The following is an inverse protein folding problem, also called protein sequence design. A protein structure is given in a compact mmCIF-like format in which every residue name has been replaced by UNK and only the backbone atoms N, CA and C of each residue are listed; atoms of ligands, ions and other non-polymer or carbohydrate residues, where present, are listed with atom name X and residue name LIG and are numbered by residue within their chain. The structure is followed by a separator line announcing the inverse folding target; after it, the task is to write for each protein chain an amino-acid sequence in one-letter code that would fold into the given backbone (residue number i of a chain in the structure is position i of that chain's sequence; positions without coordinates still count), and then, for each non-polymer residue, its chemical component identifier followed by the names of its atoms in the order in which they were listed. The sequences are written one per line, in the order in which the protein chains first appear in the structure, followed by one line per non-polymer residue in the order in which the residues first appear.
data_IF_925574279541
#
_entry.id   IF_925574279541
#
_cell.length_a   1.000
_cell.length_b   1.000
_cell.length_c   1.000
_cell.angle_alpha   90.00
_cell.angle_beta   90.00
_cell.angle_gamma   90.00
#
_symmetry.space_group_name_H-M   'P 1'
#
loop_
_entity.id
_entity.type
_entity.pdbx_description
1 polymer ?
#
# COMPACT_ATOMS: atom_id res chain seq x y z
N UNK A 1 8.28 -29.86 4.14
CA UNK A 1 8.42 -29.66 5.56
C UNK A 1 7.55 -28.88 5.95
N UNK A 2 6.42 -28.75 6.81
CA UNK A 2 5.75 -28.06 7.39
C UNK A 2 6.04 -27.53 8.82
N UNK A 3 7.15 -26.28 8.72
CA UNK A 3 7.33 -25.44 9.73
C UNK A 3 6.21 -25.06 10.34
N UNK A 4 4.96 -24.66 9.95
CA UNK A 4 3.81 -24.12 10.16
C UNK A 4 2.85 -24.94 11.21
N UNK A 5 2.93 -24.83 12.33
CA UNK A 5 2.53 -25.14 13.76
C UNK A 5 0.83 -24.61 13.54
N UNK A 6 0.02 -25.40 14.50
CA UNK A 6 -1.06 -25.07 14.88
C UNK A 6 -1.06 -23.64 15.57
N UNK A 7 -0.10 -23.13 16.69
CA UNK A 7 0.51 -22.34 17.38
C UNK A 7 0.94 -21.13 16.26
N UNK A 8 1.37 -20.70 15.62
CA UNK A 8 1.83 -20.16 14.01
C UNK A 8 0.01 -19.47 13.47
N UNK A 9 -0.39 -20.95 13.29
CA UNK A 9 -2.13 -20.57 12.63
C UNK A 9 -2.62 -19.54 13.65
N UNK A 10 -2.70 -19.80 15.46
CA UNK A 10 -3.36 -19.10 16.13
C UNK A 10 -2.62 -17.69 15.94
N UNK A 11 -1.90 -17.76 16.20
CA UNK A 11 -0.80 -16.15 16.20
C UNK A 11 -1.26 -15.37 14.74
N UNK A 12 -1.47 -16.15 13.97
CA UNK A 12 -1.83 -15.34 12.44
C UNK A 12 -3.53 -14.90 12.50
N UNK A 13 -4.29 -15.85 12.89
CA UNK A 13 -5.32 -15.23 13.14
C UNK A 13 -6.02 -14.77 13.94
N UNK A 14 -5.17 -14.26 15.09
CA UNK A 14 -5.59 -13.66 16.10
C UNK A 14 -4.95 -12.45 16.07
N UNK A 15 -3.72 -11.91 14.70
CA UNK A 15 -2.83 -10.64 14.71
C UNK A 15 -4.50 -10.31 13.73
N UNK A 16 -4.41 -11.34 12.63
CA UNK A 16 -5.61 -10.07 11.65
C UNK A 16 -6.00 -9.29 12.32
N UNK A 17 -7.38 -10.64 12.83
CA UNK A 17 -9.05 -10.31 13.96
C UNK A 17 -8.11 -8.86 14.55
N UNK A 18 -7.41 -8.55 15.38
CA UNK A 18 -6.89 -7.98 16.03
C UNK A 18 -6.72 -6.22 15.55
N UNK A 19 -5.98 -6.45 14.33
CA UNK A 19 -5.78 -5.81 13.58
C UNK A 19 -6.68 -4.78 12.54
N UNK A 20 -7.68 -5.70 12.13
CA UNK A 20 -9.06 -5.43 11.37
C UNK A 20 -10.03 -4.73 12.57
N UNK A 21 -10.42 -5.77 13.56
CA UNK A 21 -11.01 -5.04 14.69
C UNK A 21 -10.61 -3.80 15.07
N UNK A 22 -9.14 -3.47 15.42
CA UNK A 22 -8.19 -2.06 15.63
C UNK A 22 -8.61 -0.81 14.55
N UNK A 23 -9.07 -1.20 13.52
CA UNK A 23 -9.18 -0.54 12.32
C UNK A 23 -10.40 0.10 12.18
N UNK A 24 -11.07 -0.92 12.39
CA UNK A 24 -12.35 -0.68 12.56
C UNK A 24 -13.61 0.14 13.38
N UNK A 25 -12.50 -0.49 14.40
CA UNK A 25 -12.55 0.70 15.58
C UNK A 25 -12.14 2.57 15.85
N UNK A 26 -11.07 2.74 15.50
CA UNK A 26 -10.52 3.55 14.65
C UNK A 26 -11.43 4.55 13.76
N UNK A 27 -11.94 3.71 12.93
CA UNK A 27 -12.84 4.50 11.57
C UNK A 27 -14.01 4.48 11.94
N UNK A 28 -14.38 4.49 13.49
CA UNK A 28 -16.47 4.68 13.76
C UNK A 28 -16.59 6.00 13.90
N UNK A 29 -15.38 6.89 14.24
CA UNK A 29 -15.63 8.99 14.40
C UNK A 29 -15.89 9.24 12.88
N UNK A 30 -16.18 8.63 11.63
CA UNK A 30 -15.60 8.93 10.23
C UNK A 30 -16.90 9.43 10.00
N UNK A 31 -17.65 11.05 10.26
CA UNK A 31 -18.64 11.42 9.42
C UNK A 31 -18.64 12.23 8.31
N UNK A 32 -17.72 12.51 7.48
CA UNK A 32 -17.07 12.89 6.55
C UNK A 32 -16.75 12.39 5.08
N UNK A 33 -16.75 12.50 4.05
CA UNK A 33 -15.75 12.23 3.30
C UNK A 33 -14.23 12.83 3.16
N UNK A 34 -14.02 14.16 3.76
CA UNK A 34 -12.99 15.05 4.53
C UNK A 34 -11.89 13.99 5.30
N UNK A 35 -12.95 13.74 6.57
CA UNK A 35 -12.59 13.10 7.53
C UNK A 35 -11.83 11.82 6.94
N UNK A 36 -12.95 10.92 6.23
CA UNK A 36 -12.24 9.34 5.75
C UNK A 36 -11.17 9.99 4.81
N UNK A 37 -10.69 10.87 3.66
CA UNK A 37 -9.59 10.63 2.41
C UNK A 37 -8.71 11.43 3.27
N UNK A 38 -8.67 12.36 4.24
CA UNK A 38 -7.80 13.17 4.38
C UNK A 38 -7.65 13.51 5.88
N UNK A 39 -7.95 12.51 6.73
CA UNK A 39 -8.23 12.36 8.38
C UNK A 39 -8.51 13.92 9.02
N UNK A 40 -9.14 14.72 8.78
CA UNK A 40 -9.46 15.92 8.73
C UNK A 40 -8.21 16.83 8.90
N UNK A 41 -7.07 16.54 8.21
CA UNK A 41 -5.91 17.36 8.09
C UNK A 41 -5.11 17.35 9.66
N UNK A 42 -5.44 16.84 10.60
CA UNK A 42 -5.30 17.04 12.10
C UNK A 42 -4.21 16.00 12.50
N UNK A 43 -3.98 14.90 11.60
CA UNK A 43 -2.92 13.87 12.17
C UNK A 43 -1.46 14.41 12.39
N UNK A 44 -1.24 13.48 13.42
CA UNK A 44 0.12 13.96 13.81
C UNK A 44 1.25 13.61 12.59
N UNK A 45 2.42 14.16 12.62
CA UNK A 45 3.46 13.88 11.58
C UNK A 45 3.62 12.32 11.25
N UNK A 46 4.03 11.88 12.74
CA UNK A 46 4.82 10.50 12.80
C UNK A 46 3.75 9.62 12.41
N UNK A 47 2.45 9.73 12.84
CA UNK A 47 1.41 8.95 12.27
C UNK A 47 0.81 8.82 10.83
N UNK A 48 1.47 9.74 9.89
CA UNK A 48 1.62 10.12 8.71
C UNK A 48 2.70 9.08 8.17
N UNK A 49 3.71 9.13 8.91
CA UNK A 49 4.79 8.83 8.80
C UNK A 49 5.03 7.49 8.30
N UNK A 50 4.53 7.53 9.83
CA UNK A 50 4.25 5.21 9.82
C UNK A 50 3.11 5.03 9.17
N UNK A 51 2.53 5.23 8.77
CA UNK A 51 1.46 5.17 7.35
C UNK A 51 2.11 5.13 6.10
N UNK A 52 2.66 5.90 5.83
CA UNK A 52 3.09 5.81 4.28
C UNK A 52 4.20 4.80 4.23
N UNK A 53 5.26 4.42 5.23
CA UNK A 53 5.93 3.53 5.64
C UNK A 53 5.13 1.73 5.55
N UNK A 54 4.49 1.76 6.15
CA UNK A 54 3.16 0.87 6.37
C UNK A 54 2.63 0.64 5.21
N UNK A 55 2.17 1.44 3.97
CA UNK A 55 1.96 0.90 3.02
C UNK A 55 2.44 0.80 2.41
N UNK A 56 4.09 1.25 1.94
CA UNK A 56 4.91 0.85 0.76
C UNK A 56 5.64 -0.06 1.10
N UNK A 57 5.49 -0.87 2.32
CA UNK A 57 6.34 -1.90 2.81
C UNK A 57 5.59 -3.06 2.19
N UNK A 58 6.01 -4.02 1.18
CA UNK A 58 5.23 -4.93 0.67
C UNK A 58 6.10 -6.19 1.11
N UNK A 59 5.74 -7.36 0.84
CA UNK A 59 6.03 -8.88 1.54
C UNK A 59 7.21 -8.91 0.04
N UNK A 60 7.26 -8.70 -0.64
CA UNK A 60 8.46 -8.37 -2.20
C UNK A 60 9.41 -7.60 -1.06
N UNK A 61 9.41 -6.40 -0.89
CA UNK A 61 10.33 -5.72 -0.17
C UNK A 61 10.91 -6.41 0.35
N UNK A 62 9.96 -6.78 1.58
CA UNK A 62 10.55 -7.66 3.22
C UNK A 62 11.61 -8.73 2.69
N UNK A 63 10.36 -9.68 1.75
CA UNK A 63 11.46 -11.05 1.45
C UNK A 63 12.63 -10.97 0.14
N UNK A 64 12.04 -10.68 -0.99
CA UNK A 64 12.82 -10.53 -2.09
C UNK A 64 14.07 -9.82 -2.21
N UNK A 65 13.79 -8.37 -1.36
CA UNK A 65 15.00 -7.29 -1.76
C UNK A 65 16.03 -8.02 -0.63
N UNK A 66 16.33 -8.25 0.54
CA UNK A 66 17.47 -9.01 1.02
C UNK A 66 17.89 -10.55 1.05
N UNK A 67 16.83 -11.32 -0.23
CA UNK A 67 17.22 -12.11 -0.98
C UNK A 67 18.22 -11.82 -2.18
N UNK A 68 17.80 -11.06 -2.92
CA UNK A 68 18.04 -10.35 -4.07
C UNK A 68 20.08 -9.82 -3.60
N UNK A 69 19.83 -9.21 -2.40
CA UNK A 69 20.86 -8.12 -2.32
C UNK A 69 22.27 -9.12 -1.60
N UNK A 70 21.23 -10.29 -1.11
CA UNK A 70 22.16 -11.36 -0.14
C UNK A 70 23.38 -12.31 -1.20
N UNK A 71 22.44 -12.52 -2.53
CA UNK A 71 22.91 -13.45 -3.79
C UNK A 71 23.97 -12.83 -4.48
N UNK A 72 24.54 -11.30 -4.09
CA UNK A 72 25.00 -10.52 -4.53
C UNK A 72 25.29 -9.53 -5.26
N UNK A 73 24.30 -8.81 -5.62
CA UNK A 73 23.80 -7.89 -6.44
C UNK A 73 23.14 -6.63 -5.59
N UNK A 74 23.72 -6.03 -4.79
CA UNK A 74 23.33 -4.61 -4.41
C UNK A 74 22.98 -3.46 -5.47
N UNK A 75 22.60 -3.89 -6.58
CA UNK A 75 22.19 -3.31 -7.79
C UNK A 75 20.29 -2.78 -6.95
N UNK A 76 20.01 -3.13 -6.30
CA UNK A 76 18.54 -2.76 -5.53
C UNK A 76 18.73 -0.96 -5.19
N UNK A 77 20.28 -1.27 -4.67
CA UNK A 77 20.68 0.28 -3.41
C UNK A 77 20.08 1.43 -4.63
N UNK A 78 20.55 1.02 -5.94
CA UNK A 78 20.53 2.30 -6.66
C UNK A 78 19.29 2.91 -6.83
N UNK A 79 18.55 2.30 -7.16
CA UNK A 79 17.02 2.26 -7.41
C UNK A 79 16.73 2.84 -5.96
N UNK A 80 16.87 2.04 -4.66
CA UNK A 80 16.11 2.94 -3.27
C UNK A 80 16.78 4.48 -3.28
N UNK A 81 18.38 4.55 -3.90
CA UNK A 81 19.09 6.00 -4.16
C UNK A 81 18.21 6.83 -4.93
N UNK A 82 17.90 6.53 -5.84
CA UNK A 82 16.88 7.01 -6.92
C UNK A 82 15.54 7.57 -6.25
N UNK A 83 14.88 6.69 -5.61
CA UNK A 83 13.69 6.49 -4.73
C UNK A 83 13.70 7.92 -4.13
N UNK A 84 14.79 7.64 -3.23
CA UNK A 84 14.95 8.99 -2.05
C UNK A 84 15.20 9.95 -2.84
N UNK A 85 16.31 10.42 -3.61
CA UNK A 85 16.56 11.65 -4.25
C UNK A 85 14.78 12.16 -4.85
N UNK A 86 13.89 11.34 -5.69
CA UNK A 86 12.88 11.84 -6.05
C UNK A 86 11.86 11.83 -5.23
N UNK A 87 11.63 11.20 -4.35
CA UNK A 87 10.78 11.68 -2.76
C UNK A 87 11.19 13.20 -2.19
N UNK A 88 12.81 13.47 -2.26
CA UNK A 88 13.33 14.99 -1.47
C UNK A 88 12.75 15.92 -2.74
N UNK A 89 12.62 15.40 -4.24
CA UNK A 89 12.06 16.74 -5.41
C UNK A 89 11.07 16.66 -5.32
N UNK A 90 10.16 15.65 -4.95
CA UNK A 90 8.80 15.85 -5.26
C UNK A 90 8.18 16.54 -3.49
N UNK A 91 8.92 16.40 -2.50
CA UNK A 91 8.44 17.06 -1.36
C UNK A 91 8.61 18.75 -1.41
N UNK A 92 9.52 18.84 -2.20
CA UNK A 92 10.24 20.29 -2.31
C UNK A 92 9.39 21.22 -3.03
N UNK A 93 9.22 20.45 -4.24
CA UNK A 93 8.76 21.17 -5.18
C UNK A 93 7.51 20.61 -5.93
N UNK A 94 6.82 19.60 -5.33
CA UNK A 94 5.09 19.30 -5.40
C UNK A 94 4.48 19.59 -4.56
N UNK A 95 4.76 18.99 -3.37
CA UNK A 95 3.92 19.05 -2.09
C UNK A 95 3.47 19.94 -1.50
N UNK A 96 4.04 21.35 -1.58
CA UNK A 96 4.29 22.97 -1.57
C UNK A 96 2.62 23.08 -2.29
N UNK A 97 2.24 22.97 -3.69
CA UNK A 97 1.74 22.78 -4.61
C UNK A 97 0.35 22.40 -4.31
N UNK A 98 0.61 21.32 -3.93
CA UNK A 98 -0.79 20.25 -3.38
C UNK A 98 -1.52 21.32 -2.17
N UNK A 99 -0.70 21.67 -1.42
CA UNK A 99 -1.45 22.21 0.52
C UNK A 99 -2.15 23.71 -0.45
N UNK A 100 -1.52 24.62 -1.26
CA UNK A 100 -2.19 25.80 -1.62
C UNK A 100 -3.64 25.97 -1.79
N UNK A 101 -4.18 24.61 -2.18
CA UNK A 101 -5.31 24.71 -1.88
C UNK A 101 -6.15 23.12 -1.76
N UNK A 102 -7.32 23.88 -2.33
CA UNK A 102 -8.53 22.38 -1.25
C UNK A 102 -8.21 21.19 -2.17
N UNK A 103 -7.41 20.85 -2.71
CA UNK A 103 -7.13 19.73 -3.22
C UNK A 103 -7.39 17.91 -2.62
N UNK A 104 -8.04 17.51 -3.18
CA UNK A 104 -8.42 16.11 -2.45
C UNK A 104 -7.76 15.32 -3.22
N UNK A 105 -7.31 14.60 -4.38
CA UNK A 105 -6.11 14.22 -5.01
C UNK A 105 -5.47 15.06 -5.96
N UNK A 106 -4.04 15.11 -6.59
CA UNK A 106 -3.24 14.76 -7.40
C UNK A 106 -3.84 15.19 -8.53
N UNK A 107 -4.86 14.67 -8.92
CA UNK A 107 -5.27 14.71 -10.40
C UNK A 107 -6.31 15.72 -10.36
N UNK A 108 -6.80 16.61 -9.52
CA UNK A 108 -7.69 17.55 -9.41
C UNK A 108 -6.55 18.92 -9.94
N UNK A 109 -5.06 19.27 -9.71
CA UNK A 109 -4.61 20.00 -9.95
C UNK A 109 -4.05 19.96 -11.72
N UNK A 110 -4.28 19.25 -12.05
CA UNK A 110 -3.96 18.61 -13.43
C UNK A 110 -5.39 19.02 -14.31
N UNK A 111 -6.49 18.74 -13.75
CA UNK A 111 -7.78 19.32 -14.26
C UNK A 111 -8.16 21.26 -14.10
N UNK A 112 -7.40 21.90 -12.96
CA UNK A 112 -6.96 22.96 -12.92
C UNK A 112 -6.13 23.63 -13.82
N UNK A 113 -5.55 23.04 -14.28
CA UNK A 113 -4.08 23.54 -15.41
C UNK A 113 -4.62 22.95 -16.60
N UNK A 114 -4.81 22.09 -17.16
CA UNK A 114 -4.44 21.62 -18.08
C UNK A 114 -6.60 20.70 -18.49
N UNK A 115 -7.81 21.39 -18.13
CA UNK A 115 -8.58 21.02 -17.92
C UNK A 115 -9.23 19.33 -17.94
N UNK A 116 -10.62 18.92 -17.76
CA UNK A 116 -10.74 17.67 -17.43
C UNK A 116 -10.56 16.44 -17.74
N UNK A 117 -10.46 16.80 -19.25
CA UNK A 117 -9.56 15.78 -20.43
C UNK A 117 -8.53 15.16 -19.82
N UNK A 118 -7.44 15.83 -19.58
CA UNK A 118 -5.87 15.67 -18.87
C UNK A 118 -6.84 14.83 -17.49
N UNK A 119 -7.08 15.24 -16.66
CA UNK A 119 -7.55 14.35 -15.31
C UNK A 119 -8.33 13.05 -15.66
N UNK A 120 -9.27 12.80 -16.57
CA UNK A 120 -9.58 11.79 -16.74
C UNK A 120 -8.83 10.75 -17.79
N UNK A 121 -7.63 11.20 -18.35
CA UNK A 121 -6.81 10.21 -19.41
C UNK A 121 -5.55 9.96 -18.05
N UNK A 122 -5.09 10.85 -17.24
CA UNK A 122 -4.47 10.93 -15.94
C UNK A 122 -4.73 9.65 -15.31
N UNK A 123 -6.03 9.88 -14.85
CA UNK A 123 -6.45 8.80 -13.81
C UNK A 123 -6.92 7.41 -14.55
N UNK A 124 -7.52 7.55 -15.73
CA UNK A 124 -7.26 6.14 -16.25
C UNK A 124 -6.06 5.39 -16.52
N UNK A 125 -5.18 6.16 -16.94
CA UNK A 125 -4.01 5.20 -17.12
C UNK A 125 -3.58 5.11 -15.91
N UNK A 126 -3.45 5.92 -14.75
CA UNK A 126 -3.20 5.40 -13.17
C UNK A 126 -3.85 3.81 -12.86
N UNK A 127 -5.46 4.20 -12.89
CA UNK A 127 -5.87 3.01 -13.10
C UNK A 127 -5.68 1.79 -13.87
N UNK A 128 -5.46 1.17 -14.40
CA UNK A 128 -4.94 0.70 -15.58
C UNK A 128 -3.45 0.21 -14.52
N UNK A 129 -2.27 0.80 -14.80
CA UNK A 129 -1.35 0.60 -14.14
C UNK A 129 -1.45 -0.03 -12.74
N UNK A 130 -1.92 0.96 -11.75
CA UNK A 130 -2.42 0.44 -10.50
C UNK A 130 -2.94 -1.11 -10.34
N UNK A 131 -3.96 -1.58 -11.44
CA UNK A 131 -4.84 -2.88 -11.66
C UNK A 131 -3.60 -4.03 -11.64
N UNK A 132 -2.74 -3.39 -12.53
CA UNK A 132 -1.47 -4.63 -13.05
C UNK A 132 -0.24 -4.75 -11.78
N UNK A 133 -0.01 -3.64 -10.88
CA UNK A 133 0.96 -3.73 -10.44
C UNK A 133 0.14 -4.43 -8.74
N UNK A 134 -0.99 -4.43 -8.44
CA UNK A 134 -2.10 -4.60 -7.83
C UNK A 134 -1.95 -6.60 -7.91
N UNK A 135 -2.29 -6.54 -9.09
CA UNK A 135 -2.30 -8.18 -9.60
C UNK A 135 -1.10 -8.78 -8.96
N UNK A 136 0.13 -8.12 -9.42
CA UNK A 136 1.21 -8.84 -8.96
C UNK A 136 1.76 -8.82 -7.72
N UNK A 137 1.39 -8.02 -7.10
CA UNK A 137 1.62 -8.01 -5.76
C UNK A 137 0.79 -9.37 -4.96
N UNK A 138 -0.23 -9.05 -5.61
CA UNK A 138 -1.18 -10.14 -4.84
C UNK A 138 -0.36 -11.72 -4.82
N UNK A 139 -0.17 -12.36 -6.28
CA UNK A 139 -0.04 -13.01 -6.57
C UNK A 139 1.42 -13.12 -5.78
N UNK A 140 2.58 -12.47 -5.61
CA UNK A 140 3.63 -12.15 -5.16
C UNK A 140 2.90 -12.74 -3.09
N UNK A 141 2.67 -12.01 -2.82
CA UNK A 141 2.15 -12.55 -1.58
C UNK A 141 1.34 -13.66 -1.26
N UNK A 142 0.48 -14.51 -2.43
CA UNK A 142 0.17 -15.68 -2.37
C UNK A 142 1.41 -16.67 -2.24
N UNK A 143 2.34 -16.60 -3.16
CA UNK A 143 3.27 -17.16 -3.05
C UNK A 143 3.90 -18.17 -1.39
N UNK A 144 4.11 -17.03 -0.59
CA UNK A 144 4.86 -17.80 0.98
C UNK A 144 3.59 -18.45 1.64
N UNK A 145 2.07 -18.18 1.10
CA UNK A 145 0.91 -18.35 2.06
C UNK A 145 1.21 -19.97 1.33
N UNK A 146 0.95 -20.22 0.42
CA UNK A 146 0.57 -21.50 -0.56
C UNK A 146 2.15 -22.51 -0.02
N UNK A 147 3.37 -22.02 -0.25
CA UNK A 147 4.04 -22.45 0.73
C UNK A 147 4.49 -22.70 2.27
N UNK A 148 3.79 -21.87 2.76
CA UNK A 148 3.42 -22.46 3.80
C UNK A 148 1.94 -23.44 4.06
N UNK A 149 1.35 -23.30 3.47
CA UNK A 149 -0.37 -24.00 3.98
C UNK A 149 0.41 -25.71 3.08
N UNK A 150 0.61 -25.29 1.82
CA UNK A 150 0.28 -26.29 0.77
C UNK A 150 -1.29 -25.96 0.11
N UNK A 151 -1.65 -24.85 0.12
CA UNK A 151 -2.81 -24.70 -0.53
C UNK A 151 -2.43 -24.60 -2.17
N UNK A 152 -3.37 -24.89 -3.09
CA UNK A 152 -3.23 -24.24 -4.35
C UNK A 152 -3.07 -22.61 -4.54
N UNK A 153 -2.56 -22.29 -5.49
CA UNK A 153 -2.10 -20.60 -5.47
C UNK A 153 -3.90 -20.22 -5.93
N UNK A 154 -4.39 -20.40 -6.33
CA UNK A 154 -5.75 -19.51 -6.35
C UNK A 154 -6.66 -19.65 -5.50
N UNK A 155 -6.67 -20.73 -4.41
CA UNK A 155 -7.33 -20.49 -3.02
C UNK A 155 -6.36 -19.54 -2.08
N UNK A 156 -5.13 -19.51 -2.63
CA UNK A 156 -4.27 -18.45 -1.29
C UNK A 156 -4.48 -17.04 -1.90
N UNK A 157 -4.86 -17.13 -3.27
CA UNK A 157 -5.32 -16.26 -3.71
C UNK A 157 -6.75 -15.39 -3.62
N UNK A 158 -7.62 -16.38 -3.23
CA UNK A 158 -8.63 -15.86 -3.22
C UNK A 158 -8.66 -15.69 -1.68
N UNK A 159 -8.24 -16.23 -0.93
CA UNK A 159 -8.51 -15.88 0.52
C UNK A 159 -7.53 -14.89 1.21
N UNK A 160 -6.44 -14.14 0.60
CA UNK A 160 -6.00 -12.83 0.62
C UNK A 160 -6.52 -11.91 0.13
N UNK A 161 -7.47 -11.68 -1.28
CA UNK A 161 -8.27 -11.39 -1.78
C UNK A 161 -9.44 -11.09 -0.90
N UNK A 162 -9.97 -11.81 -0.50
CA UNK A 162 -11.18 -11.13 0.38
C UNK A 162 -10.52 -10.65 1.68
N UNK A 163 -9.73 -10.91 2.23
CA UNK A 163 -9.00 -10.16 3.48
C UNK A 163 -8.80 -9.07 2.88
N UNK A 164 -8.17 -8.44 2.02
CA UNK A 164 -8.12 -6.82 1.56
C UNK A 164 -9.36 -6.42 0.91
N UNK A 165 -10.42 -6.54 0.43
CA UNK A 165 -11.53 -6.60 0.24
C UNK A 165 -12.18 -6.10 1.45
N UNK A 166 -12.03 -7.01 2.73
CA UNK A 166 -12.93 -6.65 3.82
C UNK A 166 -12.21 -5.04 4.61
N UNK A 167 -10.68 -5.13 4.50
CA UNK A 167 -9.79 -3.97 4.97
C UNK A 167 -10.53 -2.61 4.13
N UNK A 168 -11.06 -2.88 3.12
CA UNK A 168 -11.98 -1.38 2.30
C UNK A 168 -13.04 -1.52 2.87
N UNK A 169 -14.14 -2.23 3.23
CA UNK A 169 -15.00 -1.88 4.25
C UNK A 169 -15.34 -0.98 5.26
#
# INVERSE_FOLDING_TARGET
MTGFTTFDLFVLVIYLIGVTAWGAWLGRGQESGTDYFLGNRSLPWFAVMLSVVATETSTLTFLSVPGVSYAGALVFLQLTLGYLAGRVIVSTLFLPAYYQGSLTTAYELLERRFGLGTRRFASAIFMVTRLLADSVRLFATAIPLALITGWPYPASIAVIGVLLSLIHI
#
